data_IF_103886097886
#
_entry.id   IF_103886097886
#
_cell.length_a   1.000
_cell.length_b   1.000
_cell.length_c   1.000
_cell.angle_alpha   90.00
_cell.angle_beta   90.00
_cell.angle_gamma   90.00
#
_symmetry.space_group_name_H-M   'P 1'
#
loop_
_entity.id
_entity.type
_entity.pdbx_description
1 polymer ?
#
# COMPACT_ATOMS: atom_id res chain seq x y z
N UNK A 1 -8.97 22.95 -4.52
CA UNK A 1 -7.77 23.50 -3.82
C UNK A 1 -6.73 22.33 -3.94
N UNK A 2 -5.32 22.61 -4.51
CA UNK A 2 -4.42 21.23 -4.39
C UNK A 2 -3.11 21.62 -3.60
N UNK A 3 -2.62 20.52 -3.25
CA UNK A 3 -1.76 20.91 -1.89
C UNK A 3 -0.62 21.59 -2.82
N UNK A 4 0.92 21.15 -2.41
CA UNK A 4 2.07 21.57 -2.92
C UNK A 4 2.73 20.62 -3.37
N UNK A 5 3.59 20.54 -3.69
CA UNK A 5 4.57 18.78 -4.02
C UNK A 5 5.47 18.81 -2.63
N UNK A 6 5.50 20.20 -1.66
CA UNK A 6 6.40 20.06 -0.74
C UNK A 6 5.62 19.65 0.46
N UNK A 7 4.25 20.37 0.58
CA UNK A 7 3.68 19.31 1.79
C UNK A 7 3.24 18.15 1.42
N UNK A 8 2.78 18.09 0.23
CA UNK A 8 2.97 16.17 -0.03
C UNK A 8 3.85 15.29 0.12
N UNK A 9 5.14 16.21 -0.43
CA UNK A 9 6.78 15.31 -0.12
C UNK A 9 6.81 15.02 1.28
N UNK A 10 6.48 16.06 2.20
CA UNK A 10 6.42 16.47 3.74
C UNK A 10 5.90 14.97 4.49
N UNK A 11 4.61 14.97 4.22
CA UNK A 11 3.44 14.31 4.40
C UNK A 11 3.58 12.88 3.51
N UNK A 12 3.82 12.70 2.68
CA UNK A 12 4.15 11.15 2.11
C UNK A 12 5.72 9.98 2.76
N UNK A 13 6.55 11.14 3.02
CA UNK A 13 7.97 10.79 3.21
C UNK A 13 7.89 10.36 5.08
N UNK A 14 7.01 11.35 6.07
CA UNK A 14 6.42 10.78 7.06
C UNK A 14 5.40 9.21 7.06
N UNK A 15 4.81 8.94 6.07
CA UNK A 15 3.82 7.48 6.15
C UNK A 15 4.69 6.63 5.56
N UNK A 16 5.67 6.69 4.57
CA UNK A 16 6.14 6.03 3.72
C UNK A 16 7.49 5.58 3.75
N UNK A 17 8.22 6.54 4.56
CA UNK A 17 9.36 6.43 4.55
C UNK A 17 10.22 6.90 6.07
N UNK A 18 8.91 7.09 6.74
CA UNK A 18 9.56 7.16 8.49
C UNK A 18 10.16 8.34 8.78
N UNK A 19 10.25 8.93 7.48
CA UNK A 19 11.36 10.82 7.86
C UNK A 19 10.16 11.66 8.30
N UNK A 20 11.36 12.66 8.85
CA UNK A 20 10.24 14.12 9.94
C UNK A 20 9.74 14.38 8.62
N UNK A 21 8.55 15.36 8.80
CA UNK A 21 7.86 16.42 7.68
C UNK A 21 8.12 17.41 8.43
N UNK A 22 9.26 18.11 8.37
CA UNK A 22 9.45 19.33 8.77
C UNK A 22 8.98 20.79 8.77
N UNK A 23 8.01 20.69 7.33
CA UNK A 23 7.17 21.60 7.04
C UNK A 23 5.75 21.35 7.72
N UNK A 24 5.86 20.92 7.87
CA UNK A 24 4.39 20.68 8.81
C UNK A 24 3.89 20.52 10.44
N UNK A 25 2.99 21.04 10.31
CA UNK A 25 2.88 22.01 11.79
C UNK A 25 3.60 22.40 12.87
N UNK A 26 4.45 22.46 13.94
CA UNK A 26 4.94 23.52 14.88
C UNK A 26 6.65 23.75 14.20
N UNK A 27 7.25 24.72 15.00
CA UNK A 27 8.80 24.64 14.42
C UNK A 27 9.85 23.42 14.95
N UNK A 28 9.01 22.30 14.79
CA UNK A 28 9.50 21.06 15.19
C UNK A 28 9.41 20.12 14.07
N UNK A 29 8.14 20.49 13.30
CA UNK A 29 7.27 19.69 11.85
C UNK A 29 6.69 18.34 13.13
N UNK A 30 6.16 17.69 12.06
CA UNK A 30 5.77 16.28 12.77
C UNK A 30 6.90 15.33 12.70
N UNK A 31 6.98 14.68 13.81
CA UNK A 31 8.04 13.79 13.85
C UNK A 31 7.87 12.27 13.73
N UNK A 32 8.91 11.21 13.12
CA UNK A 32 8.93 10.25 12.96
C UNK A 32 8.57 8.90 14.06
N UNK A 33 7.75 7.91 13.81
CA UNK A 33 7.64 6.89 14.86
C UNK A 33 9.11 6.28 14.76
N UNK A 34 9.02 6.16 16.21
CA UNK A 34 10.31 5.28 17.39
C UNK A 34 10.96 3.82 16.21
N UNK A 35 9.95 3.31 15.89
CA UNK A 35 10.37 2.16 15.19
C UNK A 35 9.31 2.59 13.09
N UNK A 36 9.76 1.77 12.56
CA UNK A 36 9.71 1.97 11.17
C UNK A 36 8.27 1.28 11.18
N UNK A 37 8.49 0.12 11.33
CA UNK A 37 7.29 -0.99 11.04
C UNK A 37 7.30 -1.03 9.25
N UNK A 38 5.97 -1.56 9.06
CA UNK A 38 5.89 -2.01 7.62
C UNK A 38 4.25 -1.37 7.41
N UNK A 39 4.24 -1.10 6.09
CA UNK A 39 2.91 -1.41 5.04
C UNK A 39 2.40 -2.80 4.65
N UNK A 40 1.52 -3.60 4.71
CA UNK A 40 1.18 -4.32 4.78
C UNK A 40 0.08 -4.34 3.61
N UNK A 41 0.72 -4.39 2.29
CA UNK A 41 0.00 -4.84 0.89
C UNK A 41 -0.75 -5.73 0.49
N UNK A 42 -2.49 -5.52 0.37
CA UNK A 42 -3.55 -6.12 0.33
C UNK A 42 -4.21 -6.47 -1.29
N UNK A 43 -4.40 -7.87 -1.47
CA UNK A 43 -5.21 -7.37 -2.71
C UNK A 43 -6.45 -7.83 -2.29
N UNK A 44 -7.58 -7.80 -3.22
CA UNK A 44 -8.94 -7.09 -3.04
C UNK A 44 -10.10 -8.03 -3.93
N UNK A 45 -11.04 -8.18 -3.98
CA UNK A 45 -12.19 -8.60 -5.33
C UNK A 45 -13.17 -7.92 -5.10
N UNK A 46 -13.85 -8.28 -6.38
CA UNK A 46 -14.91 -7.72 -6.65
C UNK A 46 -15.27 -6.29 -6.40
N UNK A 47 -14.62 -5.43 -6.92
CA UNK A 47 -14.61 -3.91 -7.25
C UNK A 47 -15.25 -3.10 -5.90
N UNK A 48 -15.12 -3.93 -4.53
CA UNK A 48 -16.22 -3.80 -3.35
C UNK A 48 -15.46 -2.83 -2.41
N UNK A 49 -14.42 -2.51 -2.83
CA UNK A 49 -12.93 -1.58 -1.73
C UNK A 49 -13.83 0.02 -2.58
N UNK A 50 -14.00 0.67 -1.33
CA UNK A 50 -14.76 2.17 -0.96
C UNK A 50 -14.14 3.10 0.00
N UNK A 51 -14.64 4.37 0.49
CA UNK A 51 -14.33 5.36 1.23
C UNK A 51 -14.58 4.67 2.62
N UNK A 52 -15.26 3.66 2.41
CA UNK A 52 -16.85 3.47 3.70
C UNK A 52 -16.26 1.86 3.98
N UNK A 53 -15.24 1.11 3.36
CA UNK A 53 -14.71 0.06 3.87
C UNK A 53 -13.51 0.54 4.75
N UNK A 54 -13.63 -0.42 5.91
CA UNK A 54 -12.53 0.04 6.98
C UNK A 54 -11.85 -1.11 7.42
N UNK A 55 -11.57 -2.67 7.18
CA UNK A 55 -10.81 -3.20 7.15
C UNK A 55 -10.17 -3.85 6.28
N UNK A 56 -8.62 -4.11 6.26
CA UNK A 56 -8.33 -4.84 5.42
C UNK A 56 -8.64 -6.56 4.92
N UNK A 57 -9.27 -7.38 6.04
CA UNK A 57 -10.08 -8.26 5.25
C UNK A 57 -11.62 -8.09 4.93
N UNK A 58 -11.74 -6.95 4.81
CA UNK A 58 -13.49 -6.57 3.56
C UNK A 58 -12.79 -6.73 1.50
N UNK A 59 -13.40 -8.17 1.39
CA UNK A 59 -12.99 -8.87 0.02
C UNK A 59 -11.61 -9.11 -0.14
N UNK A 60 -10.86 -9.11 1.05
CA UNK A 60 -9.67 -9.58 1.03
C UNK A 60 -9.12 -11.18 0.00
N UNK A 61 -8.37 -10.99 -0.73
CA UNK A 61 -7.92 -12.15 -1.32
C UNK A 61 -8.04 -13.72 -0.67
N UNK A 62 -8.77 -14.58 -1.27
CA UNK A 62 -8.27 -15.96 -0.44
C UNK A 62 -7.99 -17.08 -0.96
N UNK A 63 -7.40 -16.97 -2.24
CA UNK A 63 -6.44 -17.56 -2.88
C UNK A 63 -5.82 -18.70 -2.29
N UNK A 64 -5.45 -20.22 -2.17
CA UNK A 64 -4.34 -20.70 -1.66
C UNK A 64 -2.91 -21.07 -1.97
N UNK A 65 -1.34 -20.40 -1.73
CA UNK A 65 -1.32 -19.93 -0.11
C UNK A 65 -1.56 -17.95 0.07
N UNK A 66 -2.32 -17.17 -0.24
CA UNK A 66 -2.66 -15.97 0.09
C UNK A 66 -2.03 -15.83 1.33
N UNK A 67 -1.49 -14.26 1.23
CA UNK A 67 -0.71 -13.35 2.41
C UNK A 67 0.10 -12.04 2.29
N UNK A 68 -0.56 -11.38 2.86
CA UNK A 68 -0.48 -9.81 2.76
C UNK A 68 0.92 -9.84 2.67
N UNK A 69 1.69 -8.50 2.03
CA UNK A 69 3.14 -8.50 1.37
C UNK A 69 3.65 -7.50 2.29
N UNK A 70 4.75 -7.50 3.14
CA UNK A 70 5.54 -6.69 3.63
C UNK A 70 6.54 -5.44 3.43
N UNK A 71 6.19 -4.09 3.49
CA UNK A 71 7.15 -3.36 2.56
C UNK A 71 7.68 -2.22 3.73
N UNK A 72 9.09 -2.12 4.34
CA UNK A 72 9.70 -1.48 4.97
C UNK A 72 9.26 -0.06 5.00
N UNK A 73 8.26 0.65 6.13
CA UNK A 73 8.91 2.14 5.85
C UNK A 73 9.93 2.83 5.95
N UNK A 74 10.55 2.89 5.20
CA UNK A 74 12.16 3.76 4.98
C UNK A 74 12.32 3.77 3.54
N UNK A 75 13.52 4.56 3.34
CA UNK A 75 14.28 4.95 2.09
C UNK A 75 14.61 3.36 1.29
N UNK A 76 14.42 2.53 2.18
CA UNK A 76 14.74 1.27 1.30
C UNK A 76 13.48 0.55 1.14
N UNK A 77 12.46 0.68 1.39
CA UNK A 77 10.93 0.57 0.93
C UNK A 77 10.21 1.03 0.28
N UNK A 78 10.51 2.49 -0.31
CA UNK A 78 9.88 3.67 -0.69
C UNK A 78 10.96 4.44 -0.96
N UNK A 79 10.33 5.19 -2.43
CA UNK A 79 10.99 6.45 -2.81
C UNK A 79 9.94 7.55 -2.99
N UNK A 80 9.66 8.72 -1.99
CA UNK A 80 8.91 9.59 -2.42
C UNK A 80 9.72 10.84 -3.41
N UNK A 81 8.77 11.49 -4.39
CA UNK A 81 9.08 12.26 -4.78
C UNK A 81 8.04 12.85 -5.89
N UNK A 82 8.22 14.67 -5.99
CA UNK A 82 7.04 15.31 -6.31
C UNK A 82 5.47 14.31 -6.25
N UNK A 83 5.40 14.64 -4.61
CA UNK A 83 4.01 14.35 -4.17
C UNK A 83 3.36 12.98 -4.40
N UNK A 84 3.89 12.16 -4.98
CA UNK A 84 4.42 10.71 -5.02
C UNK A 84 5.28 9.13 -4.73
N UNK A 85 4.22 8.82 -3.89
CA UNK A 85 5.66 7.79 -3.19
C UNK A 85 5.10 6.67 -3.87
N UNK A 86 6.50 5.75 -4.30
CA UNK A 86 6.82 4.32 -5.03
C UNK A 86 7.30 3.41 -4.23
N UNK A 87 6.87 1.98 -4.48
CA UNK A 87 7.73 0.63 -4.19
C UNK A 87 9.07 0.92 -4.64
N UNK A 88 10.18 0.59 -4.00
CA UNK A 88 11.57 0.63 -4.60
C UNK A 88 11.96 -0.89 -5.15
N UNK A 89 11.31 -2.36 -4.34
CA UNK A 89 11.04 -3.48 -4.98
C UNK A 89 9.95 -4.02 -5.27
N UNK A 90 10.14 -4.89 -6.23
CA UNK A 90 8.77 -6.10 -6.45
C UNK A 90 8.59 -5.96 -5.36
N UNK A 91 7.23 -6.63 -4.94
CA UNK A 91 5.92 -6.46 -4.23
C UNK A 91 5.21 -8.05 -4.70
N UNK A 92 5.98 -9.16 -4.52
CA UNK A 92 5.42 -10.69 -5.00
C UNK A 92 5.08 -11.06 -3.99
N UNK A 93 3.69 -11.25 -4.43
CA UNK A 93 2.59 -12.37 -3.26
C UNK A 93 2.92 -13.87 -3.63
N UNK A 94 2.55 -14.68 -2.36
CA UNK A 94 2.53 -16.28 -2.77
C UNK A 94 2.06 -16.71 -3.99
N UNK A 95 2.38 -17.56 -4.82
CA UNK A 95 1.78 -18.08 -5.78
C UNK A 95 0.70 -18.63 -5.44
N UNK A 96 -0.28 -18.78 -6.35
CA UNK A 96 -1.86 -19.39 -6.22
C UNK A 96 -1.47 -20.79 -6.47
N UNK A 97 -2.05 -21.85 -5.53
CA UNK A 97 -1.94 -23.17 -5.80
C UNK A 97 -4.00 -23.63 -6.22
N UNK A 98 -4.43 -22.55 -6.13
CA UNK A 98 -6.10 -22.69 -6.41
C UNK A 98 -6.25 -21.81 -7.45
N UNK A 99 -7.50 -21.43 -7.53
CA UNK A 99 -8.00 -20.16 -8.35
C UNK A 99 -9.02 -20.76 -9.20
N UNK A 100 -9.95 -20.37 -10.36
CA UNK A 100 -9.33 -18.44 -10.52
C UNK A 100 -10.02 -17.77 -9.59
N UNK A 101 -9.46 -16.70 -8.92
CA UNK A 101 -9.56 -15.62 -8.11
C UNK A 101 -9.05 -14.44 -8.99
N UNK A 102 -10.15 -13.13 -9.11
CA UNK A 102 -9.94 -12.12 -9.58
C UNK A 102 -9.83 -10.52 -8.45
N UNK A 103 -9.00 -10.44 -8.81
CA UNK A 103 -8.56 -9.43 -7.91
C UNK A 103 -8.70 -7.42 -8.33
N UNK A 104 -9.67 -6.77 -7.85
CA UNK A 104 -9.51 -5.66 -8.60
C UNK A 104 -9.04 -4.87 -8.12
N UNK A 105 -9.11 -4.53 -6.74
CA UNK A 105 -8.34 -3.51 -5.86
C UNK A 105 -6.81 -4.01 -5.17
N UNK A 106 -6.60 -2.54 -4.80
CA UNK A 106 -4.92 -2.94 -3.56
C UNK A 106 -5.39 -2.53 -2.81
N UNK A 107 -4.60 -2.66 -1.45
CA UNK A 107 -5.25 -2.42 -0.07
C UNK A 107 -3.88 -1.73 0.69
N UNK A 108 -4.23 -1.21 1.48
CA UNK A 108 -2.29 -0.45 2.29
C UNK A 108 -3.44 -0.51 3.54
N UNK A 109 -2.00 -1.24 4.44
CA UNK A 109 -2.74 -0.95 6.41
C UNK A 109 -1.08 -1.76 6.72
N UNK A 110 -1.25 -1.76 8.11
CA UNK A 110 -0.33 -2.04 9.18
C UNK A 110 -0.15 -3.43 9.30
N UNK A 111 -1.39 -4.27 9.75
CA UNK A 111 -1.76 -5.40 9.70
C UNK A 111 -1.16 -6.97 9.08
N UNK A 112 -0.44 -7.16 10.01
CA UNK A 112 0.25 -8.30 8.62
C UNK A 112 -0.71 -9.50 8.85
N UNK A 113 -2.06 -9.83 9.05
CA UNK A 113 -2.96 -10.55 9.07
C UNK A 113 -4.06 -9.62 9.88
N UNK A 114 -5.50 -10.71 9.65
CA UNK A 114 -6.47 -10.19 10.46
C UNK A 114 -7.43 -8.82 10.22
N UNK A 115 -8.10 -8.77 10.67
CA UNK A 115 -8.91 -7.34 10.98
C UNK A 115 -8.08 -6.12 11.22
N UNK A 116 -7.29 -5.75 10.64
CA UNK A 116 -6.26 -4.32 10.51
C UNK A 116 -7.22 -3.15 9.89
N UNK A 117 -6.83 -1.94 10.02
CA UNK A 117 -7.52 -0.77 9.50
C UNK A 117 -6.83 -0.85 7.84
N UNK A 118 -7.80 -0.88 7.41
CA UNK A 118 -7.43 -0.20 5.58
C UNK A 118 -7.12 1.21 6.07
N UNK A 119 -5.98 1.49 5.38
CA UNK A 119 -5.63 3.03 5.44
C UNK A 119 -5.49 3.60 3.54
N UNK A 120 -5.51 2.76 3.34
CA UNK A 120 -5.61 3.37 1.57
C UNK A 120 -6.07 2.51 0.79
N UNK A 121 -6.51 2.68 -0.29
CA UNK A 121 -6.83 1.76 -1.62
C UNK A 121 -6.58 2.39 -3.02
N UNK A 122 -6.77 1.70 -3.16
CA UNK A 122 -6.97 1.93 -4.84
C UNK A 122 -7.62 0.28 -5.97
N UNK A 123 -8.30 1.07 -6.67
CA UNK A 123 -8.90 -0.01 -7.99
C UNK A 123 -7.49 -0.25 -8.95
N UNK A 124 -7.03 -1.50 -8.76
CA UNK A 124 -6.30 -2.06 -10.23
C UNK A 124 -6.47 -1.18 -11.54
N UNK A 125 -5.29 -0.96 -12.25
CA UNK A 125 -5.85 -0.35 -13.73
C UNK A 125 -6.34 -1.72 -14.56
N UNK A 126 -6.01 -2.51 -13.93
CA UNK A 126 -7.44 -3.81 -14.88
C UNK A 126 -6.86 -5.03 -14.03
N UNK A 127 -7.92 -6.06 -14.06
CA UNK A 127 -8.45 -7.03 -13.18
C UNK A 127 -7.23 -7.80 -13.08
N UNK A 128 -6.72 -8.53 -12.21
CA UNK A 128 -5.98 -9.55 -11.99
C UNK A 128 -6.39 -11.12 -11.91
N UNK A 129 -6.83 -11.60 -12.79
CA UNK A 129 -7.00 -13.13 -12.65
C UNK A 129 -6.22 -13.69 -12.43
N UNK A 130 -6.04 -14.05 -11.25
CA UNK A 130 -5.50 -15.36 -10.37
C UNK A 130 -5.85 -16.74 -10.36
N UNK A 131 -5.12 -17.58 -11.26
CA UNK A 131 -5.41 -18.73 -11.60
C UNK A 131 -4.49 -19.47 -10.57
N UNK A 132 -4.43 -21.03 -10.75
CA UNK A 132 -3.10 -21.98 -10.46
C UNK A 132 -1.95 -21.73 -11.21
N UNK A 133 -1.22 -21.85 -10.37
CA UNK A 133 0.44 -21.05 -10.75
C UNK A 133 0.60 -19.82 -11.31
N UNK A 134 -0.36 -18.82 -10.88
CA UNK A 134 -0.29 -17.36 -10.94
C UNK A 134 0.71 -17.06 -9.94
N UNK A 135 1.14 -16.16 -9.90
CA UNK A 135 2.13 -15.68 -9.07
C UNK A 135 2.15 -13.51 -9.14
N UNK A 136 0.66 -13.24 -8.61
CA UNK A 136 0.66 -12.04 -8.78
C UNK A 136 2.26 -11.26 -8.20
N UNK A 137 1.86 -9.89 -8.55
CA UNK A 137 3.38 -9.20 -8.37
C UNK A 137 3.22 -7.08 -8.92
N UNK A 138 3.29 -6.41 -8.02
CA UNK A 138 3.54 -5.26 -8.31
C UNK A 138 5.20 -5.19 -8.81
N UNK A 139 5.75 -4.74 -10.02
CA UNK A 139 6.97 -4.33 -10.31
C UNK A 139 7.05 -3.16 -9.65
N UNK A 140 8.72 -2.93 -9.41
CA UNK A 140 9.27 -1.96 -9.28
C UNK A 140 8.90 -0.41 -9.79
N UNK A 141 8.45 -0.04 -8.97
CA UNK A 141 7.85 1.70 -8.94
C UNK A 141 5.88 1.35 -9.74
N UNK A 142 5.44 0.49 -9.43
CA UNK A 142 3.86 -0.18 -10.16
C UNK A 142 3.34 0.51 -9.10
N UNK A 143 3.45 0.60 -7.95
CA UNK A 143 2.80 0.77 -6.52
C UNK A 143 2.80 2.55 -6.52
N UNK A 144 2.17 3.07 -7.04
CA UNK A 144 2.17 4.69 -6.74
C UNK A 144 1.22 5.12 -6.22
N UNK A 145 1.31 5.75 -4.65
CA UNK A 145 0.33 6.46 -3.93
C UNK A 145 0.42 8.21 -3.82
N UNK A 146 -0.20 8.73 -4.40
CA UNK A 146 -0.15 10.49 -4.40
C UNK A 146 -1.39 10.90 -3.78
N UNK A 147 -0.64 12.15 -3.21
CA UNK A 147 -2.14 12.94 -1.92
C UNK A 147 -2.26 14.08 -3.06
N UNK A 148 -3.51 13.95 -3.78
CA UNK A 148 -4.70 15.02 -4.12
C UNK A 148 -5.61 15.37 -3.56
#
# INVERSE_FOLDING_TARGET
MSATNLFEDDVLDLLFTNVAAPNVGDAAGLQPSAAAGNWHISLHTGNAISDTSTLQTDNEAAYTPYARQAVVRSVSGWTVASGTATNDAAITFPQSSTGPETETDVGLGFAASGAGVLQIFSTLDADLIVNNNVTPEFAISALAISLD
#
